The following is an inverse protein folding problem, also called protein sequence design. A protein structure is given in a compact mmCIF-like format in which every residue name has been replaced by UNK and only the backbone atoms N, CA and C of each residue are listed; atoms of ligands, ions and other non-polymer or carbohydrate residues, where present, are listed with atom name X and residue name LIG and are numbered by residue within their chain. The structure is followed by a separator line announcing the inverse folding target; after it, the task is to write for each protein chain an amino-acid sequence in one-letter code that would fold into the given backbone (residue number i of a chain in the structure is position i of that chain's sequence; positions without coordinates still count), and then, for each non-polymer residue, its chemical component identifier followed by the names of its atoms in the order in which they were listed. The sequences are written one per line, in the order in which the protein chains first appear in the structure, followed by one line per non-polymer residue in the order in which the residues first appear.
data_IF_192565876573
#
_entry.id   IF_192565876573
#
_cell.length_a   1.000
_cell.length_b   1.000
_cell.length_c   1.000
_cell.angle_alpha   90.00
_cell.angle_beta   90.00
_cell.angle_gamma   90.00
#
_symmetry.space_group_name_H-M   'P 1'
#
loop_
_entity.id
_entity.type
_entity.pdbx_description
1 polymer ?
#
# COMPACT_ATOMS: atom_id res chain seq x y z
N UNK A 1 -0.30 -1.73 -25.80
CA UNK A 1 0.42 -3.21 -24.96
C UNK A 1 0.34 -4.36 -26.15
N UNK A 2 -1.01 -4.59 -26.94
CA UNK A 2 -0.92 -5.35 -27.80
C UNK A 2 0.32 -5.54 -28.95
N UNK A 3 0.59 -4.32 -29.62
CA UNK A 3 1.65 -4.81 -30.52
C UNK A 3 2.83 -5.21 -29.74
N UNK A 4 3.67 -4.71 -28.81
CA UNK A 4 4.87 -5.26 -28.45
C UNK A 4 5.22 -6.59 -27.95
N UNK A 5 4.00 -7.22 -27.27
CA UNK A 5 3.69 -8.30 -27.01
C UNK A 5 4.01 -9.62 -28.09
N UNK A 6 3.16 -9.28 -29.49
CA UNK A 6 3.53 -9.90 -30.29
C UNK A 6 4.55 -9.61 -30.95
N UNK A 7 5.53 -8.93 -31.36
CA UNK A 7 6.53 -8.28 -31.57
C UNK A 7 7.86 -9.63 -30.68
N UNK A 8 7.37 -9.39 -29.42
CA UNK A 8 8.61 -10.47 -28.94
C UNK A 8 8.31 -11.61 -28.76
N UNK A 9 7.45 -11.57 -28.70
CA UNK A 9 6.78 -13.60 -29.29
C UNK A 9 7.57 -13.64 -31.03
N UNK A 10 7.16 -13.03 -31.54
CA UNK A 10 7.78 -13.21 -33.12
C UNK A 10 9.01 -13.75 -32.96
N UNK A 11 9.99 -12.86 -32.57
CA UNK A 11 11.13 -12.77 -32.15
C UNK A 11 12.11 -14.19 -31.31
N UNK A 12 11.11 -14.22 -30.26
CA UNK A 12 11.59 -15.68 -29.66
C UNK A 12 11.34 -16.80 -30.58
N UNK A 13 10.34 -16.66 -31.64
CA UNK A 13 10.03 -18.14 -32.42
C UNK A 13 11.26 -17.91 -33.40
N UNK A 14 12.16 -16.65 -34.04
CA UNK A 14 12.45 -16.60 -34.64
C UNK A 14 14.24 -17.11 -34.24
N UNK A 15 14.44 -16.66 -32.85
CA UNK A 15 15.75 -16.97 -32.32
C UNK A 15 15.98 -18.46 -32.02
N UNK A 16 14.63 -19.41 -32.07
CA UNK A 16 14.31 -20.57 -31.84
C UNK A 16 14.69 -21.56 -33.05
N UNK A 17 14.69 -20.66 -34.73
CA UNK A 17 14.72 -21.36 -35.47
C UNK A 17 16.45 -20.88 -36.18
N UNK A 18 16.89 -20.34 -35.55
CA UNK A 18 18.55 -19.47 -35.89
C UNK A 18 17.85 -18.64 -37.15
N UNK A 19 16.76 -17.86 -37.26
CA UNK A 19 16.64 -17.09 -38.26
C UNK A 19 16.32 -15.60 -37.62
N UNK A 20 16.83 -15.28 -36.69
CA UNK A 20 16.71 -13.84 -35.99
C UNK A 20 17.80 -13.22 -36.07
N UNK A 21 17.72 -12.29 -36.97
CA UNK A 21 19.25 -11.17 -36.78
C UNK A 21 19.67 -10.52 -35.70
N UNK A 22 21.06 -10.61 -35.81
CA UNK A 22 21.81 -10.16 -34.62
C UNK A 22 21.48 -8.24 -34.51
N UNK A 23 21.15 -7.89 -35.21
CA UNK A 23 21.15 -6.46 -35.44
C UNK A 23 19.67 -6.13 -34.64
N UNK A 24 18.73 -7.01 -34.97
CA UNK A 24 17.32 -6.60 -34.40
C UNK A 24 16.92 -7.37 -32.57
N UNK A 25 18.23 -7.95 -32.16
CA UNK A 25 18.21 -9.18 -30.91
C UNK A 25 18.61 -7.59 -30.40
N UNK A 26 19.92 -7.43 -30.65
CA UNK A 26 20.63 -6.05 -29.89
C UNK A 26 19.92 -4.78 -29.61
N UNK A 27 19.59 -4.41 -30.88
CA UNK A 27 18.10 -3.27 -30.31
C UNK A 27 16.96 -3.57 -29.42
N UNK A 28 16.49 -5.10 -29.69
CA UNK A 28 15.14 -5.47 -28.96
C UNK A 28 15.93 -5.32 -27.14
N UNK A 29 17.24 -6.21 -27.14
CA UNK A 29 17.44 -6.25 -25.27
C UNK A 29 18.17 -5.08 -25.07
N UNK A 30 19.02 -3.76 -25.88
CA UNK A 30 18.66 -2.48 -25.80
C UNK A 30 17.51 -1.52 -25.33
N UNK A 31 16.79 -1.74 -25.82
CA UNK A 31 15.39 -1.04 -25.60
C UNK A 31 14.62 -1.79 -24.09
N UNK A 32 14.76 -3.23 -24.41
CA UNK A 32 14.27 -4.08 -22.85
C UNK A 32 15.15 -3.17 -21.78
N UNK A 33 16.69 -3.21 -21.71
CA UNK A 33 17.47 -2.57 -20.88
C UNK A 33 16.98 -1.08 -20.56
N UNK A 34 16.58 -0.31 -21.24
CA UNK A 34 16.29 1.30 -21.76
C UNK A 34 15.02 1.19 -20.48
N UNK A 35 13.53 0.36 -20.57
CA UNK A 35 12.59 0.30 -20.09
C UNK A 35 13.09 -0.28 -18.48
N UNK A 36 13.69 -0.94 -18.55
CA UNK A 36 14.25 -1.42 -17.05
C UNK A 36 14.83 -0.56 -16.46
N UNK A 37 15.38 -0.13 -16.70
CA UNK A 37 16.40 1.16 -16.49
C UNK A 37 15.39 2.28 -15.85
N UNK A 38 14.30 2.69 -16.81
CA UNK A 38 13.64 3.76 -16.47
C UNK A 38 12.57 3.38 -15.31
N UNK A 39 12.31 1.96 -15.17
CA UNK A 39 11.51 1.28 -13.79
C UNK A 39 12.36 1.33 -12.39
N UNK A 40 13.71 1.21 -12.40
CA UNK A 40 14.57 1.57 -11.31
C UNK A 40 14.38 2.13 -10.93
N UNK A 41 14.99 2.87 -12.38
CA UNK A 41 14.46 4.57 -11.28
C UNK A 41 13.89 5.48 -11.09
N UNK A 42 12.39 4.82 -11.31
CA UNK A 42 11.19 5.41 -10.54
C UNK A 42 10.91 5.04 -9.79
N UNK A 43 10.68 3.82 -9.47
CA UNK A 43 10.65 2.80 -8.36
C UNK A 43 11.64 3.49 -6.98
N UNK A 44 13.02 3.28 -7.41
CA UNK A 44 13.95 3.70 -6.46
C UNK A 44 14.02 5.52 -5.84
N UNK A 45 13.06 6.25 -6.74
CA UNK A 45 12.67 7.58 -6.60
C UNK A 45 11.57 7.73 -5.82
N UNK A 46 10.25 7.15 -5.81
CA UNK A 46 9.09 6.29 -5.25
C UNK A 46 9.78 5.96 -4.08
N UNK A 47 10.38 5.37 -3.72
CA UNK A 47 10.47 4.79 -2.02
C UNK A 47 11.51 5.49 -1.45
N UNK A 48 12.26 6.46 -2.02
CA UNK A 48 13.05 7.58 -1.60
C UNK A 48 12.52 8.58 -1.22
N UNK A 49 11.46 8.71 -1.82
CA UNK A 49 10.43 9.92 -1.63
C UNK A 49 9.53 9.49 -0.10
N UNK A 50 8.83 8.36 0.23
CA UNK A 50 8.50 8.17 1.33
C UNK A 50 8.93 7.73 2.24
N UNK A 51 10.45 7.76 2.18
CA UNK A 51 10.95 7.11 3.29
C UNK A 51 11.51 8.65 3.78
N UNK A 52 11.70 9.95 3.25
CA UNK A 52 12.16 11.30 3.01
C UNK A 52 11.05 11.93 4.32
N UNK A 53 9.97 11.71 4.02
CA UNK A 53 8.53 12.17 4.75
C UNK A 53 8.29 11.84 6.13
N UNK A 54 8.73 10.30 6.35
CA UNK A 54 8.50 9.71 7.39
C UNK A 54 9.84 10.06 8.50
N UNK A 55 11.21 10.28 8.13
CA UNK A 55 12.00 10.35 8.79
C UNK A 55 11.69 11.53 10.02
N UNK A 56 11.16 12.85 9.34
CA UNK A 56 11.41 13.88 10.55
C UNK A 56 10.21 13.70 11.64
N UNK A 57 9.58 12.87 11.72
CA UNK A 57 8.57 12.52 12.97
C UNK A 57 9.19 11.50 13.91
N UNK A 58 9.72 12.55 15.49
CA UNK A 58 9.80 11.95 16.17
C UNK A 58 8.60 11.28 17.06
N UNK A 59 9.22 10.30 17.22
CA UNK A 59 7.82 9.10 18.17
C UNK A 59 7.72 9.32 19.51
N UNK A 60 8.09 9.97 20.16
CA UNK A 60 7.78 10.97 21.18
C UNK A 60 6.98 12.07 21.09
N UNK A 61 7.09 12.84 20.00
CA UNK A 61 6.49 13.78 20.21
C UNK A 61 4.77 13.78 19.88
N UNK A 62 4.68 12.16 18.91
CA UNK A 62 3.24 11.11 18.98
C UNK A 62 2.70 10.72 20.20
N UNK A 63 0.88 11.33 19.80
CA UNK A 63 0.46 11.20 21.31
C UNK A 63 -0.08 9.69 21.19
N UNK A 64 0.15 9.13 22.73
CA UNK A 64 -0.25 7.44 22.49
C UNK A 64 -1.64 7.36 22.16
N UNK A 65 -2.78 7.93 22.06
CA UNK A 65 -4.05 7.65 21.32
C UNK A 65 -3.70 7.14 19.60
N UNK A 66 -3.12 7.92 19.31
CA UNK A 66 -2.49 7.90 17.53
C UNK A 66 -1.67 6.64 17.13
N UNK A 67 -0.36 6.24 18.25
CA UNK A 67 0.14 5.46 18.37
C UNK A 67 -0.71 4.05 18.34
N UNK A 68 -1.46 4.08 19.17
CA UNK A 68 -2.72 2.69 19.50
C UNK A 68 -3.55 2.74 18.26
N UNK A 69 -3.83 3.96 17.51
CA UNK A 69 -4.87 3.75 16.46
C UNK A 69 -4.09 3.28 14.98
N UNK A 70 -2.78 3.66 15.18
CA UNK A 70 -1.73 3.33 13.92
C UNK A 70 -1.79 1.96 14.03
N UNK A 71 -1.12 1.39 15.26
CA UNK A 71 -0.20 -0.05 15.74
C UNK A 71 -2.21 -0.57 14.97
N UNK A 72 -3.36 -0.29 15.78
CA UNK A 72 -4.19 -1.35 15.30
C UNK A 72 -5.15 -1.07 13.79
N UNK A 73 -4.51 -0.80 12.85
CA UNK A 73 -4.99 -0.83 11.31
C UNK A 73 -3.67 -1.06 10.45
N UNK A 74 -2.49 -1.09 11.39
CA UNK A 74 -1.38 -1.30 9.97
C UNK A 74 -0.74 -2.66 10.72
N UNK A 75 -0.52 -3.19 11.64
CA UNK A 75 -0.50 -4.27 12.36
C UNK A 75 -1.51 -5.22 12.57
N UNK A 76 -1.47 -5.84 11.47
CA UNK A 76 -3.13 -6.77 11.53
C UNK A 76 -2.74 -8.11 12.58
N UNK A 77 -2.72 -7.96 14.07
CA UNK A 77 -2.24 -8.81 14.91
C UNK A 77 -3.38 -9.70 15.13
N UNK A 78 -3.43 -10.92 14.11
CA UNK A 78 -4.44 -12.28 14.67
C UNK A 78 -4.07 -12.84 15.78
N UNK A 79 -4.98 -12.66 16.75
CA UNK A 79 -5.06 -13.07 17.80
C UNK A 79 -4.13 -12.92 19.16
N UNK A 80 -4.85 -11.89 20.08
CA UNK A 80 -5.00 -11.25 21.34
C UNK A 80 -6.23 -10.21 21.88
N UNK A 81 -7.05 -11.37 21.58
CA UNK A 81 -8.26 -10.40 22.79
C UNK A 81 -7.74 -10.44 23.80
N UNK A 82 -7.86 -9.27 24.93
CA UNK A 82 -8.51 -9.43 26.32
C UNK A 82 -7.78 -7.32 26.72
N UNK A 83 -9.08 -7.07 26.62
CA UNK A 83 -9.99 -5.59 27.44
C UNK A 83 -9.27 -4.83 27.02
N UNK A 84 -10.28 -3.70 26.42
CA UNK A 84 -11.53 -2.76 27.16
C UNK A 84 -12.53 -3.15 26.29
N UNK A 85 -13.64 -3.58 26.97
CA UNK A 85 -14.91 -4.19 26.80
C UNK A 85 -15.01 -2.50 27.71
N UNK A 86 -15.55 -1.25 27.06
CA UNK A 86 -16.82 -0.05 27.68
C UNK A 86 -15.67 1.09 27.21
N UNK A 87 -16.71 1.91 26.83
CA UNK A 87 -18.43 2.21 26.59
C UNK A 87 -18.55 3.03 25.30
N UNK A 88 -19.12 1.85 24.54
CA UNK A 88 -20.28 2.65 23.86
C UNK A 88 -21.21 2.51 24.14
N UNK A 89 -22.16 3.77 24.44
CA UNK A 89 -23.16 3.37 25.18
C UNK A 89 -24.32 2.62 24.79
N UNK A 90 -24.46 1.41 24.93
CA UNK A 90 -25.78 0.73 24.02
C UNK A 90 -27.25 1.56 24.01
N UNK A 91 -27.70 1.64 22.46
CA UNK A 91 -29.27 1.98 22.30
C UNK A 91 -29.65 2.15 23.49
N UNK A 92 -29.93 1.23 24.05
CA UNK A 92 -30.95 0.65 25.67
C UNK A 92 -30.64 1.57 26.60
N UNK A 93 -29.62 2.06 26.97
CA UNK A 93 -28.80 2.78 28.12
C UNK A 93 -29.37 3.99 27.41
N UNK A 94 -29.36 4.81 26.30
CA UNK A 94 -28.84 6.02 25.82
C UNK A 94 -31.03 5.91 25.81
N UNK A 95 -31.35 4.93 25.98
CA UNK A 95 -33.04 5.29 26.24
C UNK A 95 -33.03 5.64 27.54
N UNK A 96 -32.86 4.80 28.23
CA UNK A 96 -33.31 5.05 30.02
C UNK A 96 -32.75 6.07 30.29
N UNK A 97 -31.71 6.41 29.83
CA UNK A 97 -30.94 7.98 30.20
C UNK A 97 -31.82 8.74 29.69
N UNK A 98 -32.28 9.29 28.42
CA UNK A 98 -33.69 10.02 28.27
C UNK A 98 -34.61 9.90 28.75
N UNK A 99 -35.24 9.04 29.04
CA UNK A 99 -36.64 8.66 29.72
C UNK A 99 -35.96 9.36 30.48
N UNK A 100 -35.44 9.23 31.97
CA UNK A 100 -34.60 9.83 33.35
C UNK A 100 -34.22 11.14 33.26
N UNK A 101 -34.19 11.71 32.17
CA UNK A 101 -33.27 12.97 32.01
C UNK A 101 -33.91 14.53 30.94
N UNK A 102 -35.30 13.51 30.55
CA UNK A 102 -35.85 14.85 29.85
C UNK A 102 -37.10 15.34 31.00
N UNK A 103 -37.16 14.23 31.85
CA UNK A 103 -38.30 15.04 32.98
C UNK A 103 -37.69 15.64 34.71
N UNK A 104 -36.49 16.42 34.72
CA UNK A 104 -35.94 17.24 35.56
C UNK A 104 -35.31 17.80 35.31
N UNK A 105 -36.46 18.98 34.78
CA UNK A 105 -36.60 20.86 35.15
C UNK A 105 -37.42 21.06 35.35
N UNK A 106 -37.91 21.33 36.59
CA UNK A 106 -39.82 22.16 37.14
C UNK A 106 -38.81 22.93 38.73
#
# INVERSE_FOLDING_TARGET
MCVEDTLLRSLVKQLERGEASVVDLKKNLEYAATVLESVYIDETRRLLDTEDELSDIQSDAVPSEVRDWLASTFTRQMGMMLRRSDEKPRFKSIVHAVQAGIFVER
#
